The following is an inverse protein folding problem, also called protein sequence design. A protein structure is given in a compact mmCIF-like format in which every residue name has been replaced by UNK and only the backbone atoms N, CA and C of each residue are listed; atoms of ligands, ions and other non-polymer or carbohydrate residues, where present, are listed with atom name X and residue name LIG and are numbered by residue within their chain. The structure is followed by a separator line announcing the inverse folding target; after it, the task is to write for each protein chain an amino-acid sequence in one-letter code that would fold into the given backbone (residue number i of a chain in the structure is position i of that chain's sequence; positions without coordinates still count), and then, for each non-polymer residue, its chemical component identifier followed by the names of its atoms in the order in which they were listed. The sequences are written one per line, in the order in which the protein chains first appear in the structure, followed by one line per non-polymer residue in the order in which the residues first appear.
data_IF_333698514363
#
_entry.id   IF_333698514363
#
_cell.length_a   1.000
_cell.length_b   1.000
_cell.length_c   1.000
_cell.angle_alpha   90.00
_cell.angle_beta   90.00
_cell.angle_gamma   90.00
#
_symmetry.space_group_name_H-M   'P 1'
#
loop_
_entity.id
_entity.type
_entity.pdbx_description
1 polymer ?
#
# COMPACT_ATOMS: atom_id res chain seq x y z
N UNK A 1 37.77 -2.43 -48.28
CA UNK A 1 37.76 -1.30 -48.49
C UNK A 1 35.89 -0.82 -47.65
N UNK A 2 34.52 -1.49 -48.38
CA UNK A 2 33.17 -1.08 -47.73
C UNK A 2 33.30 -1.67 -46.60
N UNK A 3 33.75 -2.22 -45.64
CA UNK A 3 33.64 -3.13 -44.74
C UNK A 3 33.59 -1.67 -43.60
N UNK A 4 34.85 -1.13 -43.27
CA UNK A 4 35.13 -0.35 -42.36
C UNK A 4 34.22 1.25 -42.46
N UNK A 5 33.49 1.24 -44.29
CA UNK A 5 33.08 2.21 -44.24
C UNK A 5 31.67 1.95 -43.60
N UNK A 6 31.12 0.76 -43.55
CA UNK A 6 29.79 0.42 -42.98
C UNK A 6 29.95 0.67 -41.74
N UNK A 7 31.27 -0.17 -40.67
CA UNK A 7 31.33 0.37 -39.52
C UNK A 7 31.22 1.74 -38.69
N UNK A 8 31.79 2.29 -39.48
CA UNK A 8 32.28 4.34 -39.21
C UNK A 8 31.09 5.12 -39.75
N UNK A 9 29.90 4.24 -40.35
CA UNK A 9 28.66 4.66 -39.78
C UNK A 9 27.61 4.19 -39.37
N UNK A 10 27.75 2.72 -37.89
CA UNK A 10 27.38 2.81 -37.24
C UNK A 10 27.63 3.64 -35.88
N UNK A 11 28.91 3.32 -36.19
CA UNK A 11 29.97 3.80 -34.74
C UNK A 11 29.21 5.77 -34.96
N UNK A 12 29.24 6.09 -35.86
CA UNK A 12 28.87 7.46 -35.99
C UNK A 12 27.16 7.26 -35.72
N UNK A 13 26.25 6.93 -35.75
CA UNK A 13 24.96 6.43 -35.54
C UNK A 13 24.80 6.12 -34.46
N UNK A 14 25.79 5.56 -33.35
CA UNK A 14 25.26 4.97 -31.89
C UNK A 14 25.95 6.16 -31.09
N UNK A 15 27.45 6.94 -31.61
CA UNK A 15 27.96 7.87 -30.92
C UNK A 15 26.55 9.33 -31.35
N UNK A 16 26.14 9.37 -32.36
CA UNK A 16 24.92 10.43 -32.41
C UNK A 16 23.42 10.16 -31.95
N UNK A 17 23.32 8.76 -31.55
CA UNK A 17 22.14 8.02 -31.42
C UNK A 17 22.02 7.48 -29.92
N UNK A 18 22.98 7.47 -29.24
CA UNK A 18 23.19 7.55 -27.94
C UNK A 18 21.90 8.37 -26.99
N UNK A 19 20.93 8.87 -27.79
CA UNK A 19 20.05 9.55 -26.72
C UNK A 19 19.83 7.92 -25.84
N UNK A 20 20.52 8.47 -25.16
CA UNK A 20 20.28 7.37 -23.55
C UNK A 20 18.56 8.00 -23.81
N UNK A 21 17.57 7.47 -23.77
CA UNK A 21 16.24 7.45 -23.03
C UNK A 21 16.75 7.28 -21.75
N UNK A 22 17.34 8.51 -20.81
CA UNK A 22 17.20 8.26 -19.30
C UNK A 22 15.78 8.16 -18.94
N UNK A 23 15.48 6.79 -19.01
CA UNK A 23 14.48 6.75 -17.69
C UNK A 23 15.14 7.40 -16.42
N UNK A 24 14.52 8.97 -16.34
CA UNK A 24 14.17 9.66 -15.42
C UNK A 24 13.65 8.87 -14.55
N UNK A 25 14.26 7.42 -13.21
CA UNK A 25 13.43 7.85 -12.17
C UNK A 25 13.92 8.95 -11.34
N UNK A 26 11.97 9.28 -11.12
CA UNK A 26 11.91 10.16 -10.76
C UNK A 26 12.47 10.69 -9.58
N UNK A 27 13.96 10.88 -9.62
CA UNK A 27 14.42 11.74 -8.54
C UNK A 27 13.89 13.40 -8.19
N UNK A 28 12.72 12.89 -7.59
CA UNK A 28 12.00 14.03 -6.98
C UNK A 28 12.47 15.31 -7.34
N UNK A 29 11.66 15.97 -7.93
CA UNK A 29 11.82 17.44 -7.98
C UNK A 29 11.64 18.13 -7.00
N UNK A 30 12.81 18.48 -6.61
CA UNK A 30 12.95 18.89 -4.73
C UNK A 30 12.43 20.57 -4.82
N UNK A 31 11.16 20.70 -5.10
CA UNK A 31 10.14 21.70 -5.06
C UNK A 31 11.09 22.12 -3.48
N UNK A 32 11.64 23.45 -2.88
CA UNK A 32 11.75 23.73 -1.33
C UNK A 32 10.89 24.67 -1.60
N UNK A 33 9.54 24.69 -2.39
CA UNK A 33 8.27 25.93 -2.37
C UNK A 33 7.27 25.63 -2.26
N UNK A 34 7.40 24.24 -2.20
CA UNK A 34 6.44 22.75 -1.62
C UNK A 34 4.81 23.56 -2.16
N UNK A 35 5.25 23.25 -3.75
CA UNK A 35 3.88 23.27 -4.28
C UNK A 35 2.92 21.76 -5.14
N UNK A 36 3.44 20.65 -4.22
CA UNK A 36 3.17 19.73 -4.47
C UNK A 36 1.89 19.39 -3.72
N UNK A 37 0.51 19.62 -4.55
CA UNK A 37 -0.95 19.18 -4.06
C UNK A 37 -1.30 17.44 -4.07
N UNK A 38 0.28 16.64 -4.00
CA UNK A 38 -0.31 15.31 -3.92
C UNK A 38 -0.17 14.94 -2.45
N UNK A 39 -1.02 14.07 -2.63
CA UNK A 39 -1.06 13.49 -0.76
C UNK A 39 0.01 13.23 -0.68
N UNK A 40 0.89 13.79 0.87
CA UNK A 40 1.98 12.69 1.39
C UNK A 40 2.14 11.04 1.96
N UNK A 41 0.97 11.01 2.10
CA UNK A 41 0.11 9.65 2.70
C UNK A 41 -0.27 9.21 1.40
N UNK A 42 0.36 8.26 0.76
CA UNK A 42 -0.37 7.32 0.20
C UNK A 42 -0.22 5.92 0.98
N UNK A 43 -1.08 5.70 1.00
CA UNK A 43 -1.68 4.45 1.74
C UNK A 43 -1.88 3.36 0.50
N UNK A 44 -0.82 2.46 0.16
CA UNK A 44 -0.87 1.16 -0.62
C UNK A 44 -1.54 0.34 -0.32
N UNK A 45 -2.77 0.52 0.08
CA UNK A 45 -3.69 -0.78 -0.14
C UNK A 45 -3.75 -1.97 -0.78
N UNK A 46 -2.94 -2.05 -1.72
CA UNK A 46 -3.14 -2.88 -2.76
C UNK A 46 -1.91 -3.86 -2.67
N UNK A 47 -0.89 -3.29 -1.41
CA UNK A 47 0.63 -4.43 -1.36
C UNK A 47 0.46 -4.89 -0.12
N UNK A 48 -0.23 -6.50 -0.80
CA UNK A 48 -0.15 -7.54 -0.24
C UNK A 48 0.67 -7.68 1.27
N UNK A 49 -0.43 -7.24 2.23
CA UNK A 49 -0.43 -7.58 3.45
C UNK A 49 -1.55 -8.48 4.11
N UNK A 50 -2.78 -8.81 2.88
CA UNK A 50 -3.85 -9.06 3.67
C UNK A 50 -3.96 -10.84 4.18
N UNK A 51 -2.56 -11.33 4.37
CA UNK A 51 -2.35 -12.86 4.90
C UNK A 51 -2.46 -12.55 6.62
N UNK A 52 -1.73 -11.21 6.69
CA UNK A 52 -1.53 -10.95 7.94
C UNK A 52 -3.14 -10.11 9.15
N UNK A 53 -3.61 -9.54 8.23
CA UNK A 53 -4.99 -9.25 9.05
C UNK A 53 -6.12 -9.57 9.54
N UNK A 54 -6.28 -10.02 10.43
CA UNK A 54 -7.25 -11.13 11.03
C UNK A 54 -8.33 -9.58 10.96
N UNK A 55 -9.59 -10.18 10.33
CA UNK A 55 -10.76 -9.46 10.03
C UNK A 55 -11.87 -9.81 10.67
N UNK A 56 -12.43 -9.35 11.84
CA UNK A 56 -13.92 -9.61 12.11
C UNK A 56 -15.26 -8.68 11.22
N UNK A 57 -16.00 -9.69 10.60
CA UNK A 57 -16.92 -8.91 9.71
C UNK A 57 -18.28 -8.52 10.31
N UNK A 58 -18.39 -9.34 11.96
CA UNK A 58 -19.34 -8.55 13.08
C UNK A 58 -20.56 -8.70 12.23
N UNK A 59 -21.54 -7.98 12.13
CA UNK A 59 -23.07 -7.70 11.80
C UNK A 59 -22.86 -6.81 10.05
N UNK A 60 -23.36 -8.04 9.07
CA UNK A 60 -23.29 -7.34 7.69
C UNK A 60 -24.72 -7.05 7.31
N UNK A 61 -25.69 -7.00 8.13
CA UNK A 61 -27.01 -6.30 8.10
C UNK A 61 -26.76 -4.58 8.05
N UNK A 62 -26.44 -4.35 9.16
CA UNK A 62 -26.41 -2.90 9.47
C UNK A 62 -25.05 -2.29 9.55
N UNK A 63 -24.89 -1.11 9.50
CA UNK A 63 -23.84 -0.37 9.64
C UNK A 63 -23.84 0.77 11.03
N UNK A 64 -22.94 -0.61 12.16
CA UNK A 64 -22.84 -0.82 12.77
C UNK A 64 -21.72 0.28 13.62
N UNK A 65 -21.65 1.43 14.31
CA UNK A 65 -20.52 1.98 14.88
C UNK A 65 -19.91 1.40 16.05
N UNK A 66 -18.84 0.82 15.98
CA UNK A 66 -17.63 0.12 16.77
C UNK A 66 -17.38 0.96 17.89
N UNK A 67 -17.70 0.73 19.11
CA UNK A 67 -16.41 1.55 19.86
C UNK A 67 -15.68 0.48 21.25
N UNK A 68 -14.84 0.44 20.83
CA UNK A 68 -13.50 -0.21 22.01
C UNK A 68 -14.05 -0.35 23.51
N UNK A 69 -14.31 -0.73 24.08
CA UNK A 69 -14.89 -0.64 25.17
C UNK A 69 -13.83 -0.87 26.44
N UNK A 70 -13.35 -1.99 26.66
CA UNK A 70 -12.45 -2.33 27.31
C UNK A 70 -11.39 -3.69 26.79
N UNK A 71 -10.14 -3.48 26.92
CA UNK A 71 -9.02 -4.69 26.51
C UNK A 71 -8.16 -5.22 27.84
N UNK A 72 -8.67 -6.28 27.83
CA UNK A 72 -8.42 -7.30 28.79
C UNK A 72 -7.53 -8.29 28.38
N UNK A 73 -6.12 -8.04 28.47
CA UNK A 73 -4.64 -8.92 27.78
C UNK A 73 -5.49 -9.72 26.69
N UNK A 74 -6.20 -10.92 26.62
CA UNK A 74 -6.19 -11.72 25.26
C UNK A 74 -8.17 -11.72 24.80
N UNK A 75 -8.70 -10.88 25.67
CA UNK A 75 -9.84 -10.90 25.43
C UNK A 75 -9.69 -9.16 25.06
N UNK A 76 -11.07 -8.92 24.74
CA UNK A 76 -11.06 -7.14 23.70
C UNK A 76 -12.56 -7.22 23.50
N UNK A 77 -13.35 -6.08 24.38
CA UNK A 77 -14.90 -5.74 24.07
C UNK A 77 -15.18 -4.55 23.86
N UNK A 78 -15.79 -4.97 22.46
CA UNK A 78 -16.22 -3.97 21.98
C UNK A 78 -17.91 -3.98 22.09
N UNK A 79 -18.49 -2.80 22.06
CA UNK A 79 -19.91 -1.95 22.41
C UNK A 79 -20.55 -1.81 20.20
N UNK A 80 -21.16 -2.07 20.27
CA UNK A 80 -21.73 -1.77 18.60
C UNK A 80 -23.01 -1.39 19.33
N UNK A 81 -23.94 -0.95 17.98
CA UNK A 81 -25.22 -0.48 18.68
C UNK A 81 -26.32 -0.90 19.19
N UNK A 82 -26.55 -2.41 19.12
CA UNK A 82 -27.30 -2.87 19.69
C UNK A 82 -26.60 -4.38 20.79
N UNK A 83 -25.43 -4.45 20.58
CA UNK A 83 -24.77 -5.66 21.02
C UNK A 83 -23.51 -5.36 21.48
N UNK A 84 -22.98 -5.95 22.49
CA UNK A 84 -21.34 -6.15 22.93
C UNK A 84 -20.95 -6.81 22.22
N UNK A 85 -19.76 -7.37 21.69
CA UNK A 85 -18.60 -7.99 21.56
C UNK A 85 -18.06 -8.73 22.45
N UNK A 86 -17.75 -9.67 23.00
CA UNK A 86 -16.52 -10.16 23.45
C UNK A 86 -15.65 -11.16 22.55
N UNK A 87 -14.70 -10.13 22.09
CA UNK A 87 -13.35 -10.95 21.01
C UNK A 87 -12.13 -11.50 21.64
N UNK A 88 -11.75 -12.44 21.26
CA UNK A 88 -10.46 -13.20 21.65
C UNK A 88 -9.75 -12.07 20.79
N UNK A 89 -8.66 -11.70 20.43
CA UNK A 89 -7.12 -10.99 20.68
C UNK A 89 -6.30 -12.36 19.09
N UNK A 90 -6.20 -13.16 19.65
CA UNK A 90 -5.27 -14.32 19.06
C UNK A 90 -6.17 -14.72 17.83
N UNK A 91 -7.18 -14.46 17.60
CA UNK A 91 -7.80 -15.05 16.82
C UNK A 91 -8.88 -14.15 15.89
N UNK A 92 -9.58 -13.21 16.66
CA UNK A 92 -10.14 -11.69 16.33
C UNK A 92 -11.80 -12.70 16.58
N UNK A 93 -12.16 -13.75 17.15
CA UNK A 93 -13.47 -14.28 17.13
C UNK A 93 -14.14 -13.96 18.48
N UNK A 94 -15.76 -14.45 18.32
CA UNK A 94 -16.43 -13.72 19.19
C UNK A 94 -16.50 -15.05 20.41
N UNK A 95 -16.04 -15.04 21.81
CA UNK A 95 -15.99 -16.01 22.90
C UNK A 95 -17.26 -16.37 22.97
N UNK A 96 -17.82 -17.48 22.39
CA UNK A 96 -19.48 -17.61 22.94
C UNK A 96 -19.32 -18.88 24.56
N UNK A 97 -19.94 -18.62 25.18
CA UNK A 97 -20.10 -19.18 26.66
C UNK A 97 -20.96 -20.40 26.32
N UNK A 98 -20.13 -21.45 26.12
CA UNK A 98 -21.39 -22.85 25.89
C UNK A 98 -22.06 -23.15 27.41
#
# INVERSE_FOLDING_TARGET
MLLYFKICLFTTWILLGLGIEEEESPRRRRDPWGESHEARMSTDYRKEEQDSIFRFMGNNTHKDHFKLLEIDGDALLIGARNVVYNLSLPHLSENIDE
#
